data_IF_747230465902
#
_entry.id   IF_747230465902
#
_cell.length_a   1.000
_cell.length_b   1.000
_cell.length_c   1.000
_cell.angle_alpha   90.00
_cell.angle_beta   90.00
_cell.angle_gamma   90.00
#
_symmetry.space_group_name_H-M   'P 1'
#
loop_
_entity.id
_entity.type
_entity.pdbx_description
1 polymer ?
#
# COMPACT_ATOMS: atom_id res chain seq x y z
N UNK A 1 -3.45 8.56 -6.02
CA UNK A 1 -3.16 9.05 -4.34
C UNK A 1 -3.74 10.69 -4.42
N UNK A 2 -2.11 11.45 -4.43
CA UNK A 2 -2.03 12.92 -4.20
C UNK A 2 -3.61 14.11 -4.56
N UNK A 3 -4.11 13.96 -4.99
CA UNK A 3 -5.03 14.64 -5.15
C UNK A 3 -6.10 14.50 -4.22
N UNK A 4 -6.24 13.28 -3.89
CA UNK A 4 -7.43 12.89 -3.09
C UNK A 4 -6.74 13.20 -1.56
N UNK A 5 -5.62 12.62 -1.63
CA UNK A 5 -5.07 13.37 -0.21
C UNK A 5 -5.62 14.99 0.35
N UNK A 6 -5.15 15.85 -0.94
CA UNK A 6 -5.16 17.34 -0.95
C UNK A 6 -6.46 17.58 -0.48
N UNK A 7 -7.55 16.62 -0.61
CA UNK A 7 -9.16 16.84 -0.65
C UNK A 7 -9.52 16.30 0.88
N UNK A 8 -8.52 15.54 1.19
CA UNK A 8 -9.47 14.92 2.54
C UNK A 8 -8.81 15.19 3.67
N UNK A 9 -7.53 15.78 3.51
CA UNK A 9 -6.76 16.01 4.84
C UNK A 9 -7.31 17.20 5.49
N UNK A 10 -8.16 18.29 5.18
CA UNK A 10 -8.77 19.42 5.75
C UNK A 10 -10.53 19.14 5.65
N UNK A 11 -10.87 17.88 5.61
CA UNK A 11 -11.83 17.58 6.24
C UNK A 11 -12.32 17.42 7.51
N UNK A 12 -13.31 17.89 8.38
CA UNK A 12 -13.15 17.36 9.58
C UNK A 12 -13.21 15.60 10.31
N UNK A 13 -12.58 16.00 11.09
CA UNK A 13 -11.97 14.24 11.10
C UNK A 13 -11.07 13.46 10.48
N UNK A 14 -10.58 14.24 9.32
CA UNK A 14 -9.00 13.73 9.37
C UNK A 14 -7.49 14.21 10.10
N UNK A 15 -6.76 13.53 10.66
CA UNK A 15 -5.73 13.74 11.28
C UNK A 15 -4.39 14.04 10.05
N UNK A 16 -4.59 14.17 8.85
CA UNK A 16 -3.77 14.01 8.21
C UNK A 16 -2.83 15.32 7.86
N UNK A 17 -1.09 14.50 8.02
CA UNK A 17 -0.43 16.08 8.36
C UNK A 17 0.29 15.72 7.24
N UNK A 18 1.51 16.40 6.74
CA UNK A 18 2.32 16.50 5.27
C UNK A 18 2.25 15.15 4.37
N UNK A 19 2.64 15.24 3.52
CA UNK A 19 2.48 14.56 2.02
C UNK A 19 4.09 14.22 1.99
N UNK A 20 4.32 13.14 2.10
CA UNK A 20 5.79 12.77 1.21
C UNK A 20 5.94 11.29 0.15
N UNK A 21 6.36 11.44 -1.35
CA UNK A 21 6.40 10.41 -2.33
C UNK A 21 7.74 10.14 -2.31
N UNK A 22 8.21 9.17 -2.08
CA UNK A 22 9.47 8.47 -1.92
C UNK A 22 9.54 8.14 -2.60
N UNK A 23 10.55 8.55 -4.15
CA UNK A 23 11.09 8.52 -5.38
C UNK A 23 12.30 7.70 -5.50
N UNK A 24 12.36 6.12 -5.24
CA UNK A 24 13.30 4.85 -5.05
C UNK A 24 13.72 4.92 -6.25
N UNK A 25 14.06 5.84 -7.50
CA UNK A 25 14.79 5.59 -8.81
C UNK A 25 15.99 5.94 -8.86
N UNK A 26 16.15 6.83 -8.12
CA UNK A 26 17.75 7.21 -7.77
C UNK A 26 17.78 9.06 -8.65
N UNK A 27 16.65 8.77 -9.71
CA UNK A 27 16.27 10.05 -10.03
C UNK A 27 14.93 10.66 -10.63
N UNK A 28 15.22 12.52 -10.34
CA UNK A 28 14.23 13.04 -10.23
C UNK A 28 13.38 12.93 -11.19
N UNK A 29 12.19 13.14 -11.10
CA UNK A 29 10.40 13.14 -12.29
C UNK A 29 10.07 14.61 -12.65
N UNK A 30 9.18 14.50 -13.47
CA UNK A 30 8.48 15.69 -13.40
C UNK A 30 7.37 15.92 -12.71
N UNK A 31 7.18 14.53 -11.64
CA UNK A 31 5.91 15.13 -10.64
C UNK A 31 6.32 15.46 -9.58
N UNK A 32 7.46 15.85 -9.36
CA UNK A 32 8.02 16.66 -8.11
C UNK A 32 7.33 17.76 -8.39
N UNK A 33 7.80 18.32 -8.89
CA UNK A 33 7.15 19.66 -9.14
C UNK A 33 5.47 19.88 -8.48
N UNK A 34 4.64 18.81 -8.46
CA UNK A 34 3.76 18.62 -8.09
C UNK A 34 3.25 18.27 -6.65
N UNK A 35 3.93 17.11 -6.52
CA UNK A 35 4.02 16.19 -5.32
C UNK A 35 5.39 16.07 -4.83
N UNK A 36 5.08 16.80 -3.26
CA UNK A 36 6.23 16.74 -2.04
C UNK A 36 7.39 15.42 -1.95
N UNK A 37 8.18 15.46 -3.14
CA UNK A 37 8.95 14.07 -3.13
C UNK A 37 10.47 14.62 -2.64
N UNK A 38 10.95 12.90 -2.13
CA UNK A 38 12.34 12.52 -1.77
C UNK A 38 12.93 11.88 -3.08
N UNK A 39 13.89 12.16 -2.96
CA UNK A 39 14.88 11.15 -4.27
C UNK A 39 15.63 10.43 -3.22
N UNK A 40 15.68 8.77 -3.54
CA UNK A 40 16.35 7.87 -2.94
C UNK A 40 17.17 6.84 -3.81
N UNK A 41 17.91 6.21 -3.39
CA UNK A 41 18.84 5.78 -4.20
C UNK A 41 17.80 4.23 -4.37
N UNK A 42 17.90 3.69 -5.80
CA UNK A 42 17.70 2.02 -5.41
C UNK A 42 18.28 0.92 -4.51
N UNK A 43 18.39 -0.12 -4.20
CA UNK A 43 19.06 -1.30 -4.34
C UNK A 43 20.13 -1.15 -5.01
N UNK A 44 21.72 -1.54 -4.26
CA UNK A 44 22.66 -1.40 -5.52
C UNK A 44 22.23 -2.75 -6.23
N UNK A 45 22.71 -2.86 -7.56
CA UNK A 45 22.28 -3.45 -8.63
C UNK A 45 22.22 -5.09 -8.28
N UNK A 46 21.74 -6.02 -8.41
CA UNK A 46 21.78 -7.15 -8.61
C UNK A 46 21.29 -7.83 -7.00
N UNK A 47 20.62 -6.96 -5.95
CA UNK A 47 20.41 -6.92 -4.52
C UNK A 47 18.93 -7.21 -4.67
N UNK A 48 18.05 -6.81 -5.42
CA UNK A 48 16.91 -7.34 -5.68
C UNK A 48 16.35 -8.52 -6.11
N UNK A 49 17.41 -9.00 -7.43
CA UNK A 49 17.15 -9.94 -8.02
C UNK A 49 15.84 -9.80 -8.75
N UNK A 50 15.44 -8.86 -9.45
CA UNK A 50 14.72 -8.36 -10.22
C UNK A 50 13.11 -8.34 -9.32
N UNK A 51 13.14 -8.27 -8.19
CA UNK A 51 12.03 -8.35 -7.58
C UNK A 51 12.24 -6.56 -6.95
N UNK A 52 11.37 -5.78 -7.78
CA UNK A 52 11.52 -4.08 -7.35
C UNK A 52 10.97 -3.84 -6.36
N UNK A 53 10.19 -5.08 -5.89
CA UNK A 53 9.39 -4.42 -4.69
C UNK A 53 10.46 -4.03 -3.38
N UNK A 54 11.90 -5.29 -3.23
CA UNK A 54 12.78 -5.01 -2.38
C UNK A 54 13.00 -3.24 -2.35
N UNK A 55 13.29 -2.00 -3.19
CA UNK A 55 13.44 -0.84 -3.20
C UNK A 55 12.76 -0.19 -2.27
N UNK A 56 11.17 -0.95 -1.64
CA UNK A 56 10.69 -0.06 -0.96
C UNK A 56 11.43 0.09 0.53
N UNK A 57 11.76 -0.97 1.20
CA UNK A 57 12.16 -1.16 2.65
C UNK A 57 13.24 0.07 2.72
N UNK A 58 14.08 -0.44 1.66
CA UNK A 58 15.37 0.69 1.80
C UNK A 58 15.40 2.47 1.41
N UNK A 59 14.04 2.34 0.27
CA UNK A 59 13.33 3.87 0.04
C UNK A 59 12.74 4.30 1.61
N UNK A 60 12.62 3.89 2.89
CA UNK A 60 12.01 3.96 4.10
C UNK A 60 13.66 4.52 4.87
N UNK A 61 14.44 3.23 4.71
CA UNK A 61 15.53 3.86 5.35
C UNK A 61 16.24 5.10 5.03
N UNK A 62 16.31 5.34 3.90
CA UNK A 62 17.35 6.57 3.14
C UNK A 62 15.89 7.61 3.73
N UNK A 63 14.60 7.78 3.49
CA UNK A 63 13.98 8.61 3.82
C UNK A 63 13.70 9.28 5.46
N UNK A 64 13.86 8.46 6.25
CA UNK A 64 13.76 8.42 7.65
C UNK A 64 15.07 8.97 7.94
N UNK A 65 16.11 9.15 7.35
CA UNK A 65 17.85 9.12 7.64
C UNK A 65 18.16 10.78 7.09
N UNK A 66 17.55 11.12 5.73
CA UNK A 66 17.18 12.38 4.77
C UNK A 66 16.20 13.10 5.08
N UNK A 67 14.58 12.91 5.79
CA UNK A 67 13.84 14.07 5.99
C UNK A 67 13.47 14.26 6.88
N UNK A 68 13.23 15.81 7.39
CA UNK A 68 12.70 16.66 8.59
C UNK A 68 11.21 16.50 8.56
N UNK A 69 11.04 14.90 9.47
CA UNK A 69 9.31 14.69 9.68
C UNK A 69 8.78 15.64 10.73
N UNK A 70 8.00 16.40 10.89
CA UNK A 70 7.49 17.07 11.91
C UNK A 70 6.02 15.98 12.64
N UNK A 71 5.67 15.42 12.08
CA UNK A 71 4.85 14.50 12.39
C UNK A 71 4.97 13.05 13.34
N UNK A 72 4.32 13.26 14.31
CA UNK A 72 4.30 12.02 14.98
C UNK A 72 4.83 10.71 14.41
N UNK A 73 3.21 10.22 13.75
CA UNK A 73 2.74 9.43 13.42
C UNK A 73 2.95 9.17 11.59
N UNK A 74 3.24 7.93 10.85
CA UNK A 74 3.30 8.32 9.47
C UNK A 74 2.25 6.70 8.75
N UNK A 75 1.68 7.76 7.92
CA UNK A 75 1.10 6.74 7.03
C UNK A 75 1.65 5.80 6.23
N UNK A 76 2.09 4.89 6.01
CA UNK A 76 1.99 4.55 4.65
C UNK A 76 1.14 4.01 3.87
N UNK A 77 1.54 4.20 2.66
CA UNK A 77 0.29 4.07 1.49
C UNK A 77 0.52 3.63 -0.13
N UNK A 78 0.07 3.19 -0.66
CA UNK A 78 0.39 2.66 -2.10
C UNK A 78 0.02 3.70 -2.85
N UNK A 79 0.35 3.93 -4.06
CA UNK A 79 0.28 4.94 -5.33
C UNK A 79 -1.35 4.73 -5.39
N UNK A 80 -1.81 3.32 -5.55
CA UNK A 80 -2.83 3.09 -6.17
C UNK A 80 -4.12 2.71 -4.91
N UNK A 81 -4.10 3.65 -4.09
CA UNK A 81 -5.02 4.40 -3.26
C UNK A 81 -5.50 5.26 -3.46
N UNK A 82 -7.13 5.33 -3.03
CA UNK A 82 -8.00 6.57 -3.24
C UNK A 82 -8.28 6.82 -1.88
N UNK A 83 -7.76 8.11 -1.27
CA UNK A 83 -8.41 8.69 0.19
C UNK A 83 -10.24 9.16 -0.15
N UNK A 84 -11.40 8.17 0.19
CA UNK A 84 -12.61 8.53 0.34
C UNK A 84 -13.54 9.26 1.06
N UNK A 85 -12.80 8.98 2.68
CA UNK A 85 -13.35 9.39 4.04
C UNK A 85 -11.98 9.95 4.66
N UNK A 86 -12.77 11.01 5.89
CA UNK A 86 -11.73 11.70 6.36
C UNK A 86 -10.98 10.68 7.35
N UNK A 87 -9.67 10.45 7.07
CA UNK A 87 -8.76 9.52 8.21
C UNK A 87 -8.56 10.09 9.04
N UNK A 88 -9.05 9.52 10.43
CA UNK A 88 -8.26 10.04 11.50
C UNK A 88 -6.84 9.24 12.13
N UNK A 89 -6.27 9.39 12.88
CA UNK A 89 -5.21 8.42 13.47
C UNK A 89 -5.53 7.22 13.71
N UNK A 90 -5.45 6.28 13.64
CA UNK A 90 -6.35 4.98 14.24
C UNK A 90 -5.74 4.23 15.01
N UNK A 91 -3.92 4.87 14.99
CA UNK A 91 -2.93 3.89 16.14
C UNK A 91 -3.06 4.41 17.13
N UNK A 92 -2.70 3.57 18.25
CA UNK A 92 -3.07 3.95 19.51
C UNK A 92 -1.80 3.88 20.53
N UNK A 93 -1.13 4.48 21.22
CA UNK A 93 0.23 4.52 22.01
C UNK A 93 0.82 3.83 20.90
N UNK A 94 2.14 2.77 21.16
CA UNK A 94 2.51 2.05 20.54
C UNK A 94 2.24 0.87 20.05
N UNK A 95 0.72 0.68 19.64
CA UNK A 95 0.44 0.18 19.05
C UNK A 95 -0.26 0.72 17.35
N UNK A 96 0.65 0.21 16.12
CA UNK A 96 0.40 0.59 15.14
C UNK A 96 -0.60 0.10 14.72
N UNK A 97 -1.50 1.11 13.45
CA UNK A 97 -2.92 0.30 12.37
C UNK A 97 -2.55 -0.48 11.68
N UNK A 98 -2.65 -0.89 11.30
CA UNK A 98 -3.11 -2.02 9.71
C UNK A 98 -3.60 -2.74 9.23
N UNK A 99 -3.85 -2.83 7.76
CA UNK A 99 -5.31 -3.52 7.67
C UNK A 99 -4.38 -5.24 7.87
N UNK A 100 -5.36 -6.17 8.08
CA UNK A 100 -5.39 -7.92 7.95
C UNK A 100 -5.77 -8.30 6.74
N UNK A 101 -4.18 -9.01 5.86
CA UNK A 101 -4.20 -9.19 4.50
C UNK A 101 -4.49 -10.78 5.22
N UNK A 102 -5.81 -11.35 4.13
CA UNK A 102 -6.17 -12.75 4.31
C UNK A 102 -5.11 -13.74 3.95
N UNK A 103 -4.66 -13.58 2.73
CA UNK A 103 -3.39 -14.34 2.21
C UNK A 103 -1.64 -14.24 3.10
N UNK A 104 -1.82 -13.03 4.10
CA UNK A 104 -0.72 -13.32 5.06
C UNK A 104 -0.53 -14.20 5.92
N UNK A 105 -0.11 -15.39 6.04
CA UNK A 105 -0.42 -16.51 7.16
C UNK A 105 0.67 -16.91 8.14
N UNK A 106 1.31 -16.12 8.75
CA UNK A 106 2.71 -16.87 9.52
C UNK A 106 2.15 -17.61 10.19
N UNK A 107 1.15 -18.33 10.50
CA UNK A 107 0.60 -19.38 11.50
C UNK A 107 0.69 -21.05 10.47
N UNK A 108 0.37 -20.58 9.57
CA UNK A 108 0.32 -21.47 8.14
C UNK A 108 1.85 -22.33 7.37
N UNK A 109 2.57 -20.93 8.06
CA UNK A 109 4.15 -21.04 7.05
C UNK A 109 4.57 -21.14 8.31
N UNK A 110 4.65 -22.02 10.00
CA UNK A 110 5.23 -22.14 10.68
C UNK A 110 7.26 -22.44 10.53
N UNK A 111 7.52 -23.41 9.69
CA UNK A 111 8.68 -23.58 9.30
C UNK A 111 9.80 -22.63 8.53
N UNK A 112 8.94 -22.04 7.90
CA UNK A 112 9.51 -20.77 6.82
C UNK A 112 9.75 -19.80 7.99
N UNK A 113 8.60 -18.98 8.78
CA UNK A 113 8.84 -18.23 9.49
C UNK A 113 10.02 -18.53 10.49
N UNK A 114 10.07 -19.80 11.09
CA UNK A 114 11.51 -19.46 12.05
C UNK A 114 12.83 -19.50 11.78
N UNK A 115 12.98 -19.27 10.22
CA UNK A 115 13.98 -18.86 10.36
C UNK A 115 14.58 -17.57 10.80
N UNK A 116 13.37 -16.80 10.47
CA UNK A 116 13.38 -15.00 10.80
C UNK A 116 12.96 -14.66 11.86
N UNK A 117 11.68 -15.77 12.74
CA UNK A 117 11.56 -14.91 13.89
C UNK A 117 11.56 -16.51 15.09
N UNK A 118 12.98 -16.48 15.62
CA UNK A 118 13.10 -17.54 16.18
C UNK A 118 12.15 -17.75 17.62
N UNK A 119 12.20 -19.01 18.34
CA UNK A 119 11.53 -19.63 19.11
C UNK A 119 11.61 -18.76 20.43
N UNK A 120 12.87 -18.38 20.87
CA UNK A 120 13.17 -17.73 21.98
C UNK A 120 12.47 -15.95 21.90
N UNK A 121 11.41 -15.64 20.27
CA UNK A 121 10.99 -14.34 20.13
C UNK A 121 9.41 -14.95 20.73
N UNK A 122 9.26 -16.29 20.91
CA UNK A 122 8.48 -16.34 21.14
C UNK A 122 7.07 -17.17 20.30
N UNK A 123 5.95 -17.01 20.20
CA UNK A 123 4.76 -18.02 19.02
C UNK A 123 4.86 -17.29 17.65
N UNK A 124 4.88 -18.14 16.51
CA UNK A 124 4.51 -17.07 15.02
C UNK A 124 3.26 -16.68 15.33
N UNK A 125 2.34 -16.72 16.47
CA UNK A 125 1.18 -16.09 16.34
C UNK A 125 1.31 -14.37 16.69
N UNK A 126 2.59 -13.82 17.16
CA UNK A 126 2.93 -12.75 17.57
C UNK A 126 3.10 -12.09 16.08
N UNK A 127 3.71 -12.86 14.80
CA UNK A 127 3.88 -11.87 13.67
C UNK A 127 2.45 -11.53 13.03
N UNK A 128 1.74 -10.85 13.16
CA UNK A 128 0.27 -10.56 12.83
C UNK A 128 0.72 -10.25 11.16
N UNK A 129 -0.74 -10.75 10.61
CA UNK A 129 -1.34 -11.12 9.55
C UNK A 129 -1.34 -9.45 8.65
N UNK A 130 -0.04 -9.10 8.60
CA UNK A 130 -0.37 -7.72 7.76
C UNK A 130 0.90 -7.34 6.56
N UNK A 131 0.94 -6.50 6.21
CA UNK A 131 2.31 -5.60 5.06
C UNK A 131 2.36 -4.57 5.82
N UNK A 132 2.95 -4.02 5.00
CA UNK A 132 3.68 -2.24 5.55
C UNK A 132 2.72 -1.08 4.97
N UNK A 133 1.51 -1.55 3.89
CA UNK A 133 0.23 -0.84 3.48
C UNK A 133 -0.93 -1.21 3.54
N UNK A 134 -1.84 -0.26 4.10
CA UNK A 134 -1.46 0.97 4.61
C UNK A 134 -1.41 0.40 6.26
N UNK A 135 -0.77 1.46 6.62
CA UNK A 135 -0.06 1.18 8.38
C UNK A 135 0.06 2.49 8.44
N UNK A 136 -0.73 3.01 9.96
CA UNK A 136 -0.20 3.60 10.69
C UNK A 136 0.51 3.50 11.74
N UNK A 137 1.70 4.32 11.71
CA UNK A 137 2.99 3.83 12.61
C UNK A 137 3.42 5.54 13.67
N UNK A 138 4.01 4.94 15.03
CA UNK A 138 4.87 5.95 15.01
C UNK A 138 6.15 6.08 14.32
N UNK A 139 6.30 7.46 13.59
CA UNK A 139 7.73 7.51 13.62
C UNK A 139 8.76 7.27 14.45
N UNK A 140 9.40 6.94 15.51
CA UNK A 140 10.01 6.16 16.49
C UNK A 140 10.27 4.61 16.45
N UNK A 141 8.39 4.20 16.12
CA UNK A 141 8.98 2.67 15.76
C UNK A 141 9.19 2.46 14.13
N UNK A 142 8.75 3.34 13.41
CA UNK A 142 9.09 2.85 11.98
C UNK A 142 10.55 2.56 11.61
N UNK A 143 11.44 4.13 12.43
CA UNK A 143 12.68 4.11 12.32
C UNK A 143 13.85 2.77 13.06
N UNK A 144 13.08 2.02 13.99
CA UNK A 144 13.52 1.29 14.86
C UNK A 144 13.23 -0.17 14.04
N UNK A 145 12.41 -0.36 13.03
CA UNK A 145 11.81 -1.27 12.34
C UNK A 145 12.30 -1.43 10.93
N UNK A 146 12.56 -0.49 10.36
CA UNK A 146 13.01 -0.03 8.80
C UNK A 146 14.37 -1.10 8.55
N UNK A 147 15.60 -0.97 9.51
CA UNK A 147 16.40 -1.80 9.19
C UNK A 147 16.41 -2.81 9.34
N UNK A 148 15.65 -3.63 10.20
CA UNK A 148 15.18 -5.06 10.31
C UNK A 148 14.59 -4.93 9.24
N UNK A 149 13.60 -4.65 8.31
CA UNK A 149 12.30 -5.02 7.56
C UNK A 149 13.57 -4.92 6.23
N UNK A 150 14.34 -4.17 5.75
CA UNK A 150 15.23 -4.40 4.79
C UNK A 150 15.85 -5.55 5.13
N UNK A 151 16.65 -5.81 6.32
CA UNK A 151 17.49 -6.89 6.05
C UNK A 151 16.83 -8.24 6.15
N UNK A 152 15.52 -8.20 6.49
CA UNK A 152 14.77 -9.55 6.57
C UNK A 152 14.07 -9.77 5.46
N UNK A 153 13.99 -9.10 4.78
CA UNK A 153 13.19 -8.92 3.17
C UNK A 153 14.61 -9.51 2.45
N UNK A 154 15.81 -9.08 2.26
CA UNK A 154 16.64 -9.28 1.43
C UNK A 154 17.01 -10.84 1.54
N UNK A 155 17.11 -11.08 3.40
CA UNK A 155 17.26 -12.44 3.31
C UNK A 155 16.68 -13.76 3.02
N UNK A 156 15.01 -13.23 2.89
CA UNK A 156 13.76 -14.32 2.79
C UNK A 156 14.43 -14.17 0.87
N UNK A 157 14.83 -13.24 0.33
CA UNK A 157 15.05 -13.29 -0.81
C UNK A 157 15.92 -13.86 -1.57
N UNK A 158 16.75 -13.86 -0.43
CA UNK A 158 18.06 -15.01 -1.08
C UNK A 158 17.51 -16.84 -0.44
N UNK A 159 17.12 -17.12 -0.03
CA UNK A 159 16.55 -18.38 0.93
C UNK A 159 15.36 -19.03 -0.70
N UNK A 160 15.87 -19.79 -1.32
CA UNK A 160 15.36 -20.31 -2.16
C UNK A 160 13.18 -20.61 -1.89
N UNK A 161 13.88 -21.17 -1.26
CA UNK A 161 12.40 -22.23 0.22
C UNK A 161 11.48 -20.92 0.39
N UNK A 162 12.28 -20.06 0.65
CA UNK A 162 11.39 -18.95 1.30
C UNK A 162 10.62 -17.47 0.06
N UNK A 163 11.72 -17.58 -1.02
CA UNK A 163 11.03 -16.77 -2.08
C UNK A 163 10.45 -17.01 -2.81
N UNK A 164 10.51 -18.61 -2.80
CA UNK A 164 9.40 -19.15 -4.15
C UNK A 164 7.86 -19.55 -3.19
N UNK A 165 7.87 -19.51 -1.45
CA UNK A 165 6.77 -19.74 -0.80
C UNK A 165 5.81 -18.44 -0.59
N UNK A 166 6.54 -17.17 -0.48
CA UNK A 166 5.84 -15.87 -0.48
C UNK A 166 6.32 -14.63 -1.29
N UNK A 167 6.69 -15.43 -2.57
CA UNK A 167 7.05 -14.66 -3.52
C UNK A 167 6.49 -13.17 -3.88
N UNK A 168 5.44 -12.54 -4.52
CA UNK A 168 5.24 -11.65 -4.43
C UNK A 168 4.55 -10.53 -3.45
N UNK A 169 4.72 -11.44 -2.16
CA UNK A 169 3.74 -10.72 -0.94
C UNK A 169 5.76 -10.53 0.32
N UNK A 170 6.63 -11.38 -0.57
CA UNK A 170 7.57 -11.56 0.73
C UNK A 170 7.83 -10.15 0.89
N UNK A 171 8.31 -8.83 0.57
CA UNK A 171 8.42 -8.11 1.09
C UNK A 171 7.22 -7.59 2.61
N UNK A 172 6.05 -7.76 2.27
CA UNK A 172 4.94 -7.92 3.23
C UNK A 172 5.19 -8.53 4.54
N UNK A 173 5.92 -10.34 4.02
CA UNK A 173 6.14 -10.94 5.48
C UNK A 173 7.70 -10.18 6.13
N UNK A 174 8.75 -9.76 5.47
CA UNK A 174 9.44 -8.96 5.98
C UNK A 174 9.16 -8.12 7.04
N UNK A 175 8.07 -7.05 6.55
CA UNK A 175 7.78 -5.95 7.68
C UNK A 175 7.14 -6.62 8.49
N UNK A 176 6.15 -7.95 8.31
CA UNK A 176 4.94 -8.19 9.39
C UNK A 176 6.53 -8.78 10.24
N UNK A 177 7.37 -9.32 10.63
CA UNK A 177 8.75 -10.28 11.02
C UNK A 177 9.45 -9.39 11.20
N UNK A 178 9.64 -8.15 10.93
CA UNK A 178 10.30 -6.87 11.66
C UNK A 178 9.77 -6.15 12.67
N UNK A 179 8.29 -6.05 12.38
CA UNK A 179 7.33 -5.42 13.27
C UNK A 179 7.59 -6.68 14.89
N UNK A 180 7.36 -7.80 14.70
CA UNK A 180 6.96 -8.61 15.91
C UNK A 180 8.51 -8.89 16.28
N UNK A 181 9.84 -9.35 16.14
CA UNK A 181 10.93 -9.14 16.40
C UNK A 181 11.61 -7.76 16.89
N UNK A 182 10.44 -6.63 17.03
CA UNK A 182 10.92 -5.49 17.56
C UNK A 182 9.60 -5.41 18.80
N UNK A 183 8.80 -6.54 18.96
CA UNK A 183 7.90 -6.28 19.81
C UNK A 183 7.21 -5.32 19.48
N UNK A 184 6.43 -5.31 18.25
CA UNK A 184 5.46 -4.48 17.67
C UNK A 184 4.40 -5.07 17.30
N UNK A 185 3.19 -4.97 17.99
CA UNK A 185 2.02 -5.34 17.77
C UNK A 185 0.53 -4.18 17.03
N UNK A 186 0.09 -4.91 16.33
CA UNK A 186 -0.56 -3.82 15.53
C UNK A 186 -1.94 -3.91 15.71
N UNK A 187 -2.86 -3.03 15.58
CA UNK A 187 -4.22 -2.80 15.71
C UNK A 187 -4.87 -3.35 14.48
N UNK A 188 -5.11 -4.86 14.33
CA UNK A 188 -6.04 -4.82 12.84
C UNK A 188 -7.37 -4.51 12.80
N UNK A 189 -7.29 -3.28 11.19
CA UNK A 189 -8.28 -2.68 10.95
C UNK A 189 -9.10 -2.89 9.56
N UNK A 190 -9.82 -3.86 9.59
CA UNK A 190 -10.52 -4.20 8.36
C UNK A 190 -11.48 -3.35 7.17
N UNK A 191 -11.67 -2.26 8.37
CA UNK A 191 -12.03 -0.51 7.72
C UNK A 191 -11.12 -0.16 7.29
N UNK A 192 -10.21 -0.05 7.39
CA UNK A 192 -9.01 0.53 6.90
C UNK A 192 -9.03 0.82 5.38
N UNK A 193 -9.17 0.40 5.02
CA UNK A 193 -9.60 -0.01 3.22
C UNK A 193 -9.96 -1.08 2.67
N UNK A 194 -10.74 -1.05 1.23
CA UNK A 194 -11.39 -1.75 0.85
C UNK A 194 -10.85 -2.00 -0.70
N UNK A 195 -11.22 -3.21 -1.36
CA UNK A 195 -10.36 -3.64 -2.60
C UNK A 195 -11.75 -4.11 -3.20
N UNK A 196 -12.39 -3.06 -4.12
CA UNK A 196 -13.15 -3.32 -5.59
C UNK A 196 -12.50 -4.19 -6.49
N UNK A 197 -13.51 -5.29 -7.15
CA UNK A 197 -14.86 -5.32 -6.81
C UNK A 197 -14.87 -5.96 -5.93
N UNK A 198 -14.32 -6.67 -4.70
CA UNK A 198 -14.81 -7.93 -3.87
C UNK A 198 -15.38 -7.23 -2.97
N UNK A 199 -14.70 -5.93 -2.36
CA UNK A 199 -15.67 -5.12 -1.33
C UNK A 199 -17.11 -4.01 -1.94
N UNK A 200 -18.47 -4.89 -1.39
CA UNK A 200 -19.37 -3.78 -2.45
C UNK A 200 -19.55 -2.41 -2.13
N UNK A 201 -19.39 -2.31 -0.97
CA UNK A 201 -19.86 -1.03 0.35
C UNK A 201 -18.85 -0.42 0.49
N UNK A 202 -18.36 1.36 0.31
CA UNK A 202 -17.60 1.92 0.82
C UNK A 202 -17.38 2.23 2.05
N UNK A 203 -18.89 2.64 2.56
CA UNK A 203 -19.40 2.77 4.08
C UNK A 203 -18.48 4.08 4.84
N UNK A 204 -17.83 3.92 5.77
CA UNK A 204 -16.98 4.17 6.94
C UNK A 204 -15.61 3.74 6.58
N UNK A 205 -15.53 3.27 5.68
CA UNK A 205 -14.37 2.42 5.39
C UNK A 205 -12.72 3.69 4.70
N UNK A 206 -11.79 3.90 4.61
CA UNK A 206 -11.34 5.56 4.54
C UNK A 206 -10.05 5.31 2.94
N UNK A 207 -10.11 4.07 2.33
CA UNK A 207 -9.41 3.59 1.41
C UNK A 207 -9.72 2.61 0.35
N UNK A 208 -10.15 3.18 -1.03
CA UNK A 208 -9.81 2.22 -1.94
C UNK A 208 -8.97 1.87 -2.72
N UNK A 209 -8.37 0.43 -2.47
CA UNK A 209 -7.21 0.10 -3.01
C UNK A 209 -7.64 -0.40 -4.09
N UNK A 210 -7.30 0.17 -5.43
CA UNK A 210 -7.61 -0.50 -6.58
C UNK A 210 -6.82 -1.35 -7.83
N UNK A 211 -6.65 -2.68 -6.49
CA UNK A 211 -5.76 -3.76 -7.07
C UNK A 211 -6.01 -4.12 -8.00
N UNK A 212 -7.49 -5.28 -8.23
CA UNK A 212 -7.90 -5.80 -8.81
C UNK A 212 -8.76 -5.22 -9.96
N UNK A 213 -8.54 -5.76 -10.88
CA UNK A 213 -9.59 -5.51 -12.36
C UNK A 213 -10.95 -5.12 -12.57
N UNK A 214 -11.77 -4.83 -12.05
CA UNK A 214 -12.58 -4.72 -11.94
C UNK A 214 -14.01 -4.89 -13.81
N UNK A 215 -14.21 -6.47 -14.00
CA UNK A 215 -14.53 -7.01 -15.02
C UNK A 215 -15.94 -7.06 -15.13
N UNK A 216 -16.37 -6.36 -15.86
CA UNK A 216 -18.21 -7.01 -16.08
C UNK A 216 -18.95 -6.95 -17.30
N UNK A 217 -20.09 -7.66 -17.28
CA UNK A 217 -21.09 -7.48 -18.23
C UNK A 217 -21.70 -6.75 -18.21
N UNK A 218 -22.63 -5.95 -19.68
CA UNK A 218 -23.45 -5.03 -19.71
C UNK A 218 -24.68 -5.31 -18.43
N UNK A 219 -25.22 -6.40 -17.73
CA UNK A 219 -26.09 -6.66 -16.87
C UNK A 219 -25.61 -6.49 -15.61
N UNK A 220 -23.80 -6.05 -15.22
CA UNK A 220 -23.50 -5.82 -13.84
C UNK A 220 -22.85 -6.98 -13.67
N UNK A 221 -22.71 -8.10 -14.06
CA UNK A 221 -22.32 -9.55 -13.33
C UNK A 221 -20.94 -9.11 -13.56
N UNK A 222 -20.10 -9.64 -12.34
CA UNK A 222 -18.80 -9.84 -12.49
C UNK A 222 -18.17 -10.86 -13.38
N UNK A 223 -16.96 -11.02 -14.24
CA UNK A 223 -16.57 -11.61 -15.51
C UNK A 223 -15.09 -11.90 -14.91
N UNK A 224 -15.02 -12.77 -13.28
CA UNK A 224 -13.36 -12.45 -12.87
C UNK A 224 -12.88 -13.44 -13.91
N UNK A 225 -11.59 -13.05 -13.75
CA UNK A 225 -10.81 -14.03 -14.66
C UNK A 225 -10.96 -13.72 -16.54
N UNK A 226 -11.90 -12.80 -17.29
CA UNK A 226 -11.95 -12.57 -18.18
C UNK A 226 -12.12 -10.70 -18.68
N UNK A 227 -11.95 -10.59 -19.95
CA UNK A 227 -12.07 -8.76 -20.10
C UNK A 227 -13.43 -9.09 -20.49
N UNK A 228 -14.18 -8.36 -18.93
CA UNK A 228 -15.99 -7.63 -19.05
C UNK A 228 -15.73 -6.97 -20.74
N UNK A 229 -17.40 -6.76 -20.93
CA UNK A 229 -17.64 -5.69 -21.95
C UNK A 229 -17.80 -4.09 -21.36
N UNK A 230 -17.68 -4.63 -20.02
CA UNK A 230 -17.16 -3.08 -19.16
C UNK A 230 -16.16 -3.25 -18.18
N UNK A 231 -14.77 -2.47 -18.39
CA UNK A 231 -13.53 -2.67 -17.64
C UNK A 231 -13.29 -2.08 -17.16
N UNK A 232 -12.72 -1.76 -15.24
CA UNK A 232 -11.52 -1.13 -14.99
C UNK A 232 -10.34 -1.71 -14.71
N UNK A 233 -9.26 -1.97 -15.13
CA UNK A 233 -8.11 -1.90 -14.17
C UNK A 233 -6.64 -1.16 -14.89
N UNK A 234 -6.12 -0.66 -13.60
CA UNK A 234 -5.13 -0.22 -13.93
C UNK A 234 -3.91 -0.62 -15.13
N UNK A 235 -3.79 -2.20 -14.99
CA UNK A 235 -2.37 -2.63 -16.00
C UNK A 235 -3.34 -2.29 -17.21
N UNK A 236 -4.29 -2.24 -17.71
CA UNK A 236 -4.67 -1.50 -18.61
C UNK A 236 -3.99 -0.01 -19.43
N UNK A 237 -3.72 0.29 -18.05
CA UNK A 237 -2.50 1.79 -18.20
C UNK A 237 -1.08 1.90 -17.92
N UNK A 238 -0.29 1.23 -18.28
CA UNK A 238 0.93 1.15 -17.55
C UNK A 238 1.69 2.17 -18.36
N UNK A 239 1.13 2.55 -19.84
CA UNK A 239 1.96 2.98 -20.44
C UNK A 239 1.76 5.22 -20.64
N UNK A 240 0.55 5.05 -19.48
CA UNK A 240 0.41 6.48 -19.24
C UNK A 240 -0.71 6.55 -18.23
N UNK A 241 -1.76 7.82 -17.98
CA UNK A 241 -2.15 7.72 -17.04
C UNK A 241 -4.00 7.43 -17.92
N UNK A 242 -4.97 6.80 -17.07
CA UNK A 242 -6.27 6.77 -17.67
C UNK A 242 -6.86 7.49 -18.74
N UNK A 243 -7.38 7.39 -19.40
CA UNK A 243 -8.05 8.57 -20.41
C UNK A 243 -9.36 9.34 -19.94
N UNK A 244 -9.61 10.44 -19.68
CA UNK A 244 -10.61 11.20 -19.27
C UNK A 244 -12.13 10.52 -19.28
N UNK A 245 -13.27 10.94 -18.48
CA UNK A 245 -14.18 10.86 -18.48
C UNK A 245 -14.54 8.98 -19.16
N UNK A 246 -13.98 8.32 -18.39
CA UNK A 246 -13.86 6.80 -18.30
C UNK A 246 -16.04 6.48 -17.89
N UNK A 247 -15.75 5.22 -18.83
CA UNK A 247 -17.72 5.15 -18.70
C UNK A 247 -18.12 4.71 -17.23
N UNK A 248 -18.59 5.84 -16.86
CA UNK A 248 -19.64 4.53 -15.26
C UNK A 248 -19.73 3.33 -15.74
N UNK A 249 -19.63 2.45 -14.69
CA UNK A 249 -20.25 1.07 -14.82
C UNK A 249 -21.70 0.77 -15.43
N UNK A 250 -22.33 -0.44 -15.59
CA UNK A 250 -23.24 -0.78 -16.16
C UNK A 250 -24.35 -0.65 -14.74
N UNK A 251 -25.71 -0.76 -14.50
CA UNK A 251 -26.40 -1.14 -13.47
C UNK A 251 -26.21 -2.35 -13.14
N UNK A 252 -26.21 -2.55 -11.69
CA UNK A 252 -25.85 -3.47 -10.83
C UNK A 252 -24.50 -3.75 -10.57
N UNK A 253 -23.26 -2.84 -10.84
CA UNK A 253 -22.36 -2.66 -10.49
C UNK A 253 -22.07 -2.21 -8.76
N UNK A 254 -21.27 -3.03 -8.16
CA UNK A 254 -20.72 -2.46 -6.33
C UNK A 254 -20.92 -0.48 -6.36
N UNK A 255 -21.37 -0.31 -6.00
CA UNK A 255 -21.46 1.18 -4.98
C UNK A 255 -19.46 1.00 -4.82
N UNK A 256 -19.28 0.46 -4.77
CA UNK A 256 -17.73 0.88 -4.39
C UNK A 256 -17.00 0.82 -5.98
N UNK A 257 -17.23 0.14 -6.64
CA UNK A 257 -16.17 0.15 -8.38
C UNK A 257 -16.62 1.20 -8.67
N UNK A 258 -18.23 2.02 -8.56
CA UNK A 258 -18.56 3.34 -8.91
C UNK A 258 -18.25 4.27 -8.59
N UNK A 259 -17.58 4.24 -6.94
CA UNK A 259 -17.33 5.47 -6.66
C UNK A 259 -15.63 5.50 -6.94
N UNK A 260 -14.91 4.36 -7.24
CA UNK A 260 -13.83 4.24 -7.56
C UNK A 260 -13.47 5.03 -9.19
N UNK A 261 -14.13 4.59 -9.75
CA UNK A 261 -14.39 5.42 -11.43
C UNK A 261 -15.35 6.45 -11.20
N UNK A 262 -15.86 7.18 -10.75
CA UNK A 262 -15.97 8.18 -10.13
C UNK A 262 -15.43 9.27 -9.72
N UNK A 263 -14.18 8.52 -9.00
CA UNK A 263 -12.98 9.31 -8.39
C UNK A 263 -11.94 9.49 -9.11
N UNK A 264 -11.65 8.14 -10.12
CA UNK A 264 -10.80 8.60 -11.18
C UNK A 264 -10.91 9.50 -12.17
N UNK A 265 -12.27 9.80 -12.33
CA UNK A 265 -12.82 11.01 -13.55
C UNK A 265 -12.88 12.06 -12.95
N UNK A 266 -13.45 12.48 -11.60
CA UNK A 266 -13.04 13.47 -11.06
C UNK A 266 -11.38 14.26 -10.79
N UNK A 267 -10.43 13.40 -10.52
CA UNK A 267 -9.24 13.67 -10.58
C UNK A 267 -8.51 13.81 -11.85
N UNK A 268 -8.78 13.13 -13.05
CA UNK A 268 -8.41 13.28 -13.97
C UNK A 268 -9.01 14.57 -15.03
N UNK A 269 -9.91 14.95 -14.36
CA UNK A 269 -11.06 16.32 -15.18
C UNK A 269 -10.42 17.22 -14.30
N UNK A 270 -9.89 17.32 -13.03
CA UNK A 270 -9.29 18.28 -12.37
C UNK A 270 -7.68 19.02 -12.30
N UNK A 271 -7.07 17.29 -12.73
CA UNK A 271 -5.85 17.67 -12.73
C UNK A 271 -5.04 18.19 -14.16
N UNK A 272 -3.90 19.47 -13.92
CA UNK A 272 -3.92 19.84 -15.52
C UNK A 272 -3.25 19.16 -16.15
N UNK A 273 -2.80 19.17 -17.42
CA UNK A 273 -2.07 18.39 -18.33
C UNK A 273 -1.59 16.94 -18.00
N UNK A 274 -3.43 16.62 -17.66
CA UNK A 274 -3.24 14.57 -17.41
C UNK A 274 -2.83 13.81 -18.56
N UNK A 275 -3.05 14.74 -19.46
CA UNK A 275 -3.34 14.02 -20.95
C UNK A 275 -1.72 13.78 -21.18
N UNK A 276 -0.88 14.56 -20.88
CA UNK A 276 0.69 14.57 -21.17
C UNK A 276 1.45 13.81 -20.89
N UNK A 277 2.44 12.78 -21.05
CA UNK A 277 3.70 12.06 -20.67
C UNK A 277 4.73 13.17 -20.19
#
# INVERSE_FOLDING_TARGET
>A
MYYWYKKMKDVPGSDMGGFTRILHSGNPDNLMEEIPSIVVDPLPEGLDRGYIVLNRPWAFVQWLEKATIEEEYILMAEPDHIFVNPLPNLAHGDHPAAFPFFYIKPAENEKIMRKYYPEEMGPVTNVDPIGNSPVIIKKSILEKIAPTWMNVSLRMKDDPETDKAFGWVLEMYGYAVASALHGVRHILRKDFMLQPPWDLEVGNKFIIHYTYGCDYNMKGELTYGKIGEWRFDKRSHLRGPPPRNLSLPPPGVPESVVRLVKAVNEASANIPNWDTQ
#
